data_IF_021888510210
#
_entry.id   IF_021888510210
#
_cell.length_a   1.000
_cell.length_b   1.000
_cell.length_c   1.000
_cell.angle_alpha   90.00
_cell.angle_beta   90.00
_cell.angle_gamma   90.00
#
_symmetry.space_group_name_H-M   'P 1'
#
loop_
_entity.id
_entity.type
_entity.pdbx_description
1 polymer ?
#
# COMPACT_ATOMS: atom_id res chain seq x y z
N UNK A 1 22.21 6.93 -4.18
CA UNK A 1 21.79 7.86 -3.52
C UNK A 1 22.20 8.74 -2.94
N UNK A 2 21.78 10.50 -3.01
CA UNK A 2 23.14 11.19 -3.19
C UNK A 2 22.78 11.51 -1.28
N UNK A 3 22.22 10.68 -0.03
CA UNK A 3 22.89 10.60 1.61
C UNK A 3 21.68 11.52 1.96
N UNK A 4 20.35 11.40 1.28
CA UNK A 4 18.72 12.26 1.71
C UNK A 4 18.04 11.05 2.32
N UNK A 5 17.16 11.22 3.25
CA UNK A 5 16.71 9.98 3.54
C UNK A 5 15.09 10.09 3.19
N UNK A 6 14.27 9.27 3.48
CA UNK A 6 13.34 8.80 2.25
C UNK A 6 12.16 9.81 3.69
N UNK A 7 11.61 10.72 3.64
CA UNK A 7 10.41 10.54 4.31
C UNK A 7 9.27 9.91 4.63
N UNK A 8 8.78 9.02 3.76
CA UNK A 8 7.84 8.39 3.60
C UNK A 8 8.21 6.71 3.22
N UNK A 9 7.93 5.96 4.27
CA UNK A 9 8.25 4.55 3.58
C UNK A 9 7.08 3.64 3.45
N UNK A 10 6.77 3.04 2.47
CA UNK A 10 5.45 2.45 2.44
C UNK A 10 6.59 0.63 2.15
N UNK A 11 5.50 -0.57 3.01
CA UNK A 11 6.12 -1.78 2.64
C UNK A 11 5.02 -2.85 2.84
N UNK A 12 5.02 -4.29 3.11
CA UNK A 12 4.41 -5.26 3.39
C UNK A 12 3.80 -4.98 4.86
N UNK A 13 3.41 -5.72 6.10
CA UNK A 13 3.22 -5.72 6.63
C UNK A 13 4.50 -6.58 8.05
N UNK A 14 5.64 -7.17 7.01
CA UNK A 14 6.69 -7.89 7.72
C UNK A 14 7.01 -6.80 9.15
N UNK A 15 7.37 -7.88 10.09
CA UNK A 15 7.56 -6.90 11.32
C UNK A 15 8.98 -7.14 11.46
N UNK A 16 9.95 -7.72 10.76
CA UNK A 16 11.22 -7.31 10.76
C UNK A 16 11.96 -6.15 9.76
N UNK A 17 11.12 -6.29 9.03
CA UNK A 17 11.19 -4.85 7.93
C UNK A 17 10.56 -3.36 8.97
N UNK A 18 9.52 -3.52 10.15
CA UNK A 18 9.10 -2.43 10.63
C UNK A 18 10.12 -2.44 11.62
N UNK A 19 10.87 -3.25 11.93
CA UNK A 19 11.73 -2.76 13.21
C UNK A 19 12.60 -2.39 12.80
N UNK A 20 13.51 -2.81 11.33
CA UNK A 20 14.92 -2.03 10.98
C UNK A 20 14.29 -0.79 10.22
N UNK A 21 13.37 -0.25 10.10
CA UNK A 21 12.94 1.06 9.66
C UNK A 21 12.87 2.23 10.65
N UNK A 22 12.14 1.55 12.27
CA UNK A 22 11.98 2.00 12.81
C UNK A 22 13.44 2.42 13.89
N UNK A 23 14.48 1.59 13.21
CA UNK A 23 15.89 1.66 13.86
C UNK A 23 16.71 2.45 12.46
N UNK A 24 16.58 2.53 11.86
CA UNK A 24 17.65 3.16 10.48
C UNK A 24 16.97 4.32 10.24
N UNK A 25 15.36 4.67 10.25
CA UNK A 25 14.64 5.76 9.64
C UNK A 25 13.77 6.44 10.99
N UNK A 26 14.11 6.41 12.31
CA UNK A 26 13.40 7.26 13.63
C UNK A 26 12.51 8.03 13.38
N UNK A 27 12.65 8.98 11.96
CA UNK A 27 11.64 10.10 11.54
C UNK A 27 10.63 10.38 10.40
N UNK A 28 11.18 8.71 10.15
CA UNK A 28 10.25 8.17 8.61
C UNK A 28 8.58 8.40 8.78
N UNK A 29 7.79 8.68 8.03
CA UNK A 29 6.18 8.32 8.19
C UNK A 29 6.35 6.88 7.77
N UNK A 30 5.91 5.97 7.99
CA UNK A 30 6.50 4.15 7.55
C UNK A 30 4.74 4.03 7.72
N UNK A 31 4.54 3.68 6.44
CA UNK A 31 2.91 3.18 6.39
C UNK A 31 3.04 1.71 5.76
N UNK A 32 2.15 0.57 5.75
CA UNK A 32 1.87 -0.49 5.31
C UNK A 32 1.06 -0.53 3.95
N UNK A 33 1.57 -1.11 3.06
CA UNK A 33 0.70 -1.27 1.74
C UNK A 33 -0.34 -1.78 2.04
N UNK A 34 -1.59 -1.19 1.78
CA UNK A 34 -3.34 -1.26 2.65
C UNK A 34 -3.79 -2.80 1.48
N UNK A 35 -2.93 -2.59 0.09
CA UNK A 35 -3.61 -3.82 -0.46
C UNK A 35 -3.33 -5.39 0.54
N UNK A 36 -2.00 -5.45 0.61
CA UNK A 36 -1.21 -6.31 1.26
C UNK A 36 -2.29 -6.84 2.49
N UNK A 37 -2.54 -5.87 3.25
CA UNK A 37 -3.76 -5.96 4.46
C UNK A 37 -5.26 -6.32 4.27
N UNK A 38 -5.60 -5.47 3.55
CA UNK A 38 -6.57 -5.82 2.64
C UNK A 38 -7.34 -7.43 2.06
N UNK A 39 -6.15 -7.71 1.25
CA UNK A 39 -6.59 -8.71 0.82
C UNK A 39 -6.38 -9.94 1.78
N UNK A 40 -5.20 -9.71 2.57
CA UNK A 40 -5.33 -10.68 3.75
C UNK A 40 -6.33 -10.65 4.77
N UNK A 41 -7.42 -9.58 4.62
CA UNK A 41 -8.27 -9.45 5.58
C UNK A 41 -9.76 -9.85 4.86
N UNK A 42 -9.84 -9.79 2.95
CA UNK A 42 -10.72 -10.38 2.32
C UNK A 42 -10.29 -11.94 1.87
N UNK A 43 -9.24 -12.30 2.13
CA UNK A 43 -9.21 -14.00 2.37
C UNK A 43 -10.28 -14.76 3.34
N UNK A 44 -9.81 -13.71 4.51
CA UNK A 44 -10.41 -14.35 5.78
C UNK A 44 -12.07 -14.16 6.16
N UNK A 45 -12.28 -12.98 5.88
CA UNK A 45 -13.93 -12.28 6.01
C UNK A 45 -14.63 -12.86 4.61
N UNK A 46 -13.77 -13.73 3.30
CA UNK A 46 -14.30 -13.71 2.25
C UNK A 46 -15.72 -14.22 2.29
N UNK A 47 -15.97 -15.57 3.06
CA UNK A 47 -17.33 -15.74 3.51
C UNK A 47 -18.47 -14.79 3.58
N UNK A 48 -18.13 -13.87 4.50
CA UNK A 48 -19.22 -12.53 5.11
C UNK A 48 -19.25 -12.00 3.81
N UNK A 49 -18.14 -11.48 2.72
CA UNK A 49 -17.73 -10.53 1.59
C UNK A 49 -19.00 -10.82 1.04
N UNK A 50 -18.50 -12.46 0.46
CA UNK A 50 -19.28 -13.59 -0.83
C UNK A 50 -21.26 -13.12 -0.01
N UNK A 51 -21.54 -13.79 0.88
CA UNK A 51 -22.75 -13.53 1.22
C UNK A 51 -23.25 -12.07 1.66
N UNK A 52 -22.91 -11.08 1.42
CA UNK A 52 -23.39 -9.77 1.72
C UNK A 52 -22.77 -8.62 0.56
N UNK A 53 -23.61 -8.39 0.07
CA UNK A 53 -23.10 -7.10 -1.24
C UNK A 53 -22.81 -6.35 -0.47
N UNK A 54 -24.31 -5.38 0.85
CA UNK A 54 -23.91 -4.54 1.97
C UNK A 54 -23.13 -4.49 2.44
N UNK A 55 -22.44 -5.84 2.70
CA UNK A 55 -21.12 -5.39 3.69
C UNK A 55 -20.15 -5.04 2.94
N UNK A 56 -19.67 -6.07 1.59
CA UNK A 56 -18.51 -5.64 0.50
C UNK A 56 -18.59 -3.87 0.09
N UNK A 57 -19.57 -3.39 0.20
CA UNK A 57 -19.50 -1.94 0.01
C UNK A 57 -19.85 -1.14 0.84
N UNK A 58 -20.27 -1.48 2.48
CA UNK A 58 -19.76 -0.92 3.61
C UNK A 58 -18.23 -0.68 3.92
N UNK A 59 -17.33 -1.74 3.74
CA UNK A 59 -16.38 -2.36 4.24
C UNK A 59 -15.49 -1.68 3.06
N UNK A 60 -15.25 -1.35 1.84
CA UNK A 60 -14.81 -0.86 1.25
C UNK A 60 -15.01 0.56 0.86
N UNK A 61 -15.82 1.43 1.76
CA UNK A 61 -16.26 3.01 1.81
C UNK A 61 -15.65 3.21 3.29
N UNK A 62 -15.58 2.27 4.21
CA UNK A 62 -14.95 2.47 4.95
C UNK A 62 -13.20 2.79 5.46
N UNK A 63 -13.01 1.78 4.33
CA UNK A 63 -11.55 1.78 3.96
C UNK A 63 -11.28 3.06 3.22
N UNK A 64 -12.24 3.12 1.98
CA UNK A 64 -11.17 4.02 0.89
C UNK A 64 -12.58 5.79 0.79
N UNK A 65 -13.13 5.74 1.65
CA UNK A 65 -13.94 6.90 1.66
C UNK A 65 -13.74 7.71 2.59
N UNK A 66 -13.59 7.13 3.64
CA UNK A 66 -13.28 8.11 4.92
C UNK A 66 -12.17 9.05 4.82
N UNK A 67 -12.29 10.40 5.10
CA UNK A 67 -11.51 11.12 5.24
C UNK A 67 -10.81 11.70 6.57
N UNK A 68 -10.87 11.29 7.89
CA UNK A 68 -10.26 11.82 8.45
C UNK A 68 -10.50 10.18 9.54
N UNK A 69 -9.39 10.30 10.48
CA UNK A 69 -9.47 9.06 11.18
C UNK A 69 -10.97 8.50 11.99
N UNK A 70 -11.14 9.98 12.77
CA UNK A 70 -12.20 9.87 13.38
C UNK A 70 -13.88 9.20 12.55
N UNK A 71 -14.04 9.74 11.34
CA UNK A 71 -14.89 8.75 10.76
C UNK A 71 -14.56 7.60 10.33
N UNK A 72 -13.24 6.81 10.30
CA UNK A 72 -12.84 5.71 9.87
C UNK A 72 -13.47 5.23 10.91
N UNK A 73 -12.81 5.62 12.54
CA UNK A 73 -13.34 4.42 13.60
C UNK A 73 -14.98 4.56 13.93
N UNK A 74 -15.69 5.50 13.42
CA UNK A 74 -17.23 5.93 13.56
C UNK A 74 -17.49 4.37 12.64
N UNK A 75 -16.95 4.53 11.31
CA UNK A 75 -17.53 3.44 10.28
C UNK A 75 -17.48 2.23 10.64
N UNK A 76 -15.67 1.97 11.07
CA UNK A 76 -15.16 0.74 11.67
C UNK A 76 -16.56 0.44 12.54
N UNK A 77 -16.18 0.72 13.35
CA UNK A 77 -17.52 0.79 14.77
C UNK A 77 -18.83 -0.38 14.19
N UNK A 78 -19.34 0.97 13.58
CA UNK A 78 -20.82 0.56 12.76
C UNK A 78 -20.57 -0.94 12.17
N UNK A 79 -19.72 -1.12 11.15
CA UNK A 79 -19.14 -2.47 10.64
C UNK A 79 -19.38 -3.83 12.15
N UNK A 80 -18.56 -3.63 13.05
CA UNK A 80 -18.17 -4.30 13.84
C UNK A 80 -19.74 -4.52 14.52
N UNK A 81 -20.57 -3.80 15.00
CA UNK A 81 -21.39 -4.21 15.38
C UNK A 81 -22.40 -4.67 14.46
N UNK A 82 -22.95 -4.19 13.15
CA UNK A 82 -24.09 -4.30 12.93
C UNK A 82 -23.72 -6.07 12.13
N UNK A 83 -22.33 -6.34 11.84
CA UNK A 83 -22.09 -7.64 11.45
C UNK A 83 -21.94 -8.76 12.44
N UNK A 84 -21.99 -8.33 13.94
CA UNK A 84 -21.30 -8.98 14.65
C UNK A 84 -19.91 -9.48 15.32
N UNK A 85 -19.00 -8.53 14.68
CA UNK A 85 -17.74 -8.78 14.61
C UNK A 85 -16.59 -9.17 15.78
N UNK A 86 -16.66 -8.48 16.59
CA UNK A 86 -16.66 -8.38 17.92
C UNK A 86 -15.27 -9.82 18.31
N UNK A 87 -15.48 -10.99 18.34
CA UNK A 87 -15.08 -11.94 18.29
C UNK A 87 -13.98 -12.29 17.15
N UNK A 88 -14.17 -11.62 15.93
CA UNK A 88 -13.75 -11.93 14.55
C UNK A 88 -11.96 -11.41 14.48
N UNK A 89 -11.51 -12.50 15.04
CA UNK A 89 -9.32 -12.51 15.12
C UNK A 89 -9.48 -11.51 14.04
N UNK A 90 -9.52 -11.52 12.62
CA UNK A 90 -9.11 -11.21 11.41
C UNK A 90 -9.63 -9.61 11.45
N UNK A 91 -11.03 -9.34 11.83
CA UNK A 91 -11.64 -8.15 11.73
C UNK A 91 -10.60 -7.46 12.79
N UNK A 92 -10.13 -7.49 13.99
CA UNK A 92 -9.59 -7.40 15.06
C UNK A 92 -8.15 -6.82 14.80
N UNK A 93 -7.78 -7.46 14.20
CA UNK A 93 -6.24 -7.72 14.10
C UNK A 93 -6.03 -6.71 13.07
N UNK A 94 -7.21 -6.68 12.19
CA UNK A 94 -7.04 -5.59 11.01
C UNK A 94 -7.57 -4.16 11.53
N UNK A 95 -7.85 -4.09 12.72
CA UNK A 95 -8.24 -2.66 13.40
C UNK A 95 -7.37 -1.95 14.01
N UNK A 96 -6.55 -2.86 14.78
CA UNK A 96 -5.57 -3.01 15.78
C UNK A 96 -4.14 -2.06 14.93
N UNK A 97 -3.85 -2.48 13.68
CA UNK A 97 -3.40 -2.35 12.76
C UNK A 97 -3.41 -1.04 11.96
N UNK A 98 -4.32 -0.51 12.15
CA UNK A 98 -5.21 0.97 11.47
C UNK A 98 -4.67 2.03 11.27
N UNK A 99 -3.64 2.36 12.65
CA UNK A 99 -3.13 3.47 12.29
C UNK A 99 -1.58 3.51 11.21
N UNK A 100 -1.07 2.29 10.78
CA UNK A 100 -0.22 2.06 9.99
C UNK A 100 -0.53 1.54 8.45
N UNK A 101 -2.21 1.53 8.03
CA UNK A 101 -2.34 1.37 7.10
C UNK A 101 -3.73 1.63 6.31
N UNK A 102 -5.09 2.88 7.07
CA UNK A 102 -5.63 3.49 7.15
C UNK A 102 -5.22 4.51 6.25
N UNK A 103 -5.53 4.82 4.66
CA UNK A 103 -5.30 6.15 4.15
C UNK A 103 -5.43 7.57 5.07
N UNK A 104 -6.71 7.54 5.49
CA UNK A 104 -7.25 8.19 6.42
C UNK A 104 -6.27 9.26 7.34
N UNK A 105 -5.31 8.46 7.80
CA UNK A 105 -3.99 8.60 9.27
C UNK A 105 -3.11 8.94 8.07
N UNK A 106 -2.77 9.19 6.96
CA UNK A 106 -1.65 9.52 6.37
C UNK A 106 -2.18 10.97 5.36
N UNK A 107 -3.12 11.83 5.38
CA UNK A 107 -3.40 13.14 4.73
C UNK A 107 -2.50 13.76 4.89
N UNK A 108 -1.53 14.04 5.86
CA UNK A 108 -0.70 14.93 5.50
C UNK A 108 0.68 14.36 5.29
N UNK A 109 0.67 13.16 4.55
CA UNK A 109 1.99 12.23 4.27
C UNK A 109 1.78 12.09 2.69
N UNK A 110 2.43 12.21 1.84
CA UNK A 110 2.64 12.02 0.60
C UNK A 110 3.05 10.71 -0.19
N UNK A 111 1.90 9.89 -0.30
CA UNK A 111 2.71 8.59 -0.31
C UNK A 111 1.82 8.56 -2.12
N UNK A 112 2.99 8.45 -3.03
CA UNK A 112 2.89 8.73 -4.37
C UNK A 112 2.29 7.60 -5.07
N UNK A 113 1.44 6.98 -5.96
CA UNK A 113 0.98 5.21 -6.43
C UNK A 113 0.33 4.68 -5.83
N UNK A 114 -0.35 5.09 -4.42
CA UNK A 114 -0.95 3.96 -3.46
C UNK A 114 -2.04 3.85 -3.92
N UNK A 115 -2.88 4.52 -5.06
CA UNK A 115 -4.34 4.35 -5.29
C UNK A 115 -4.33 3.18 -6.63
N UNK A 116 -2.88 2.85 -7.19
CA UNK A 116 -3.55 1.77 -8.35
C UNK A 116 -2.60 0.47 -7.68
N UNK A 117 -2.79 -0.52 -8.11
CA UNK A 117 -2.47 -1.86 -7.96
C UNK A 117 -1.17 -2.18 -9.27
N UNK A 118 -1.70 -1.41 -10.47
CA UNK A 118 -1.26 -1.89 -11.75
C UNK A 118 0.45 -1.66 -11.53
N UNK A 119 0.95 -0.35 -10.73
CA UNK A 119 2.15 0.08 -10.81
C UNK A 119 3.17 -0.90 -9.90
N UNK A 120 2.54 -1.35 -9.04
CA UNK A 120 3.42 -2.48 -7.88
C UNK A 120 2.92 -3.84 -8.23
N UNK A 121 2.10 -4.33 -8.85
CA UNK A 121 2.30 -5.77 -10.33
C UNK A 121 3.18 -5.64 -11.44
N UNK A 122 3.33 -4.24 -11.82
CA UNK A 122 3.93 -4.44 -12.94
C UNK A 122 6.08 -4.18 -12.55
N UNK A 123 6.09 -3.78 -11.55
CA UNK A 123 7.54 -3.76 -11.16
C UNK A 123 7.91 -4.98 -10.32
N UNK A 124 7.01 -5.73 -9.31
CA UNK A 124 6.85 -7.34 -9.54
C UNK A 124 7.21 -8.15 -10.46
N UNK A 125 6.71 -7.53 -11.54
CA UNK A 125 7.00 -8.44 -12.80
C UNK A 125 7.97 -8.40 -13.26
N UNK A 126 8.80 -6.96 -14.04
CA UNK A 126 10.13 -6.80 -14.19
C UNK A 126 10.68 -7.70 -13.04
N UNK A 127 10.92 -7.46 -12.21
CA UNK A 127 11.85 -8.32 -10.97
C UNK A 127 11.85 -9.96 -11.18
N UNK A 128 10.77 -10.28 -11.05
CA UNK A 128 10.36 -11.73 -11.32
C UNK A 128 11.18 -12.34 -12.95
N UNK A 129 11.08 -11.16 -13.58
CA UNK A 129 11.79 -11.81 -15.51
C UNK A 129 12.83 -11.88 -14.97
N UNK A 130 14.04 -10.79 -14.25
CA UNK A 130 14.73 -10.72 -14.03
C UNK A 130 15.75 -10.73 -13.20
N UNK A 131 15.30 -11.17 -12.01
CA UNK A 131 16.25 -11.98 -11.03
C UNK A 131 15.63 -13.18 -10.84
N UNK A 132 16.65 -13.92 -10.79
CA UNK A 132 16.08 -15.41 -10.36
C UNK A 132 17.01 -15.62 -8.78
N UNK A 133 16.36 -16.83 -8.33
CA UNK A 133 16.66 -17.11 -6.49
C UNK A 133 17.97 -17.30 -6.77
N UNK A 134 19.13 -17.61 -7.47
CA UNK A 134 20.56 -18.50 -8.02
C UNK A 134 20.87 -16.88 -7.97
N UNK A 135 20.89 -15.89 -8.28
CA UNK A 135 21.34 -14.81 -9.13
C UNK A 135 22.49 -14.37 -7.61
N UNK A 136 23.21 -13.94 -7.20
CA UNK A 136 24.43 -13.38 -6.86
C UNK A 136 24.29 -12.11 -6.36
N UNK A 137 24.39 -11.49 -4.84
CA UNK A 137 23.94 -10.57 -4.49
C UNK A 137 24.39 -9.22 -5.31
N UNK A 138 25.54 -9.40 -6.08
CA UNK A 138 26.60 -7.79 -7.45
C UNK A 138 25.24 -8.10 -8.40
N UNK A 139 25.01 -9.35 -9.15
CA UNK A 139 23.96 -9.75 -10.32
C UNK A 139 22.74 -8.79 -9.78
N UNK A 140 22.35 -9.57 -8.56
CA UNK A 140 20.83 -8.70 -8.14
C UNK A 140 21.03 -6.97 -8.24
N UNK A 141 21.97 -6.45 -7.42
CA UNK A 141 22.44 -5.21 -7.69
C UNK A 141 22.54 -4.71 -8.92
N UNK A 142 22.87 -4.91 -9.82
CA UNK A 142 23.35 -4.33 -11.64
C UNK A 142 22.00 -4.60 -11.98
N UNK A 143 20.99 -5.70 -11.33
CA UNK A 143 19.80 -6.21 -12.43
C UNK A 143 18.97 -4.98 -11.83
N UNK A 144 18.89 -5.05 -10.53
CA UNK A 144 18.16 -3.31 -10.15
C UNK A 144 18.44 -2.52 -10.44
N UNK A 145 19.65 -2.12 -10.69
CA UNK A 145 19.67 -0.54 -11.19
C UNK A 145 19.17 -0.58 -12.69
N UNK A 146 19.29 -1.55 -13.42
CA UNK A 146 18.99 -1.42 -14.99
C UNK A 146 17.58 -1.28 -14.49
N UNK A 147 16.93 -2.05 -13.69
CA UNK A 147 15.18 -2.12 -13.94
C UNK A 147 15.56 -0.43 -13.14
N UNK A 148 15.57 0.29 -12.34
CA UNK A 148 15.34 1.12 -12.25
C UNK A 148 15.21 2.48 -13.39
N UNK A 149 17.05 2.67 -13.86
CA UNK A 149 17.21 3.27 -14.61
C UNK A 149 16.27 3.17 -16.12
N UNK A 150 15.72 1.92 -16.53
CA UNK A 150 14.68 2.15 -17.38
C UNK A 150 13.76 1.83 -17.07
N UNK A 151 13.21 2.17 -15.85
CA UNK A 151 11.85 3.17 -15.43
C UNK A 151 11.83 4.11 -15.01
N UNK A 152 12.70 4.82 -14.78
CA UNK A 152 13.23 6.50 -14.59
C UNK A 152 12.88 6.84 -16.41
N UNK A 153 13.68 6.22 -17.15
CA UNK A 153 13.32 7.16 -18.57
C UNK A 153 11.85 6.48 -18.68
N UNK A 154 10.97 5.64 -18.68
CA UNK A 154 9.79 5.42 -18.95
C UNK A 154 8.94 6.57 -18.68
N UNK A 155 8.89 6.81 -17.20
CA UNK A 155 8.31 7.67 -16.74
C UNK A 155 8.74 9.52 -16.85
N UNK A 156 8.91 9.56 -17.68
CA UNK A 156 9.97 10.84 -17.93
C UNK A 156 9.37 11.10 -19.66
N UNK A 157 9.42 10.31 -20.20
CA UNK A 157 8.70 9.99 -21.73
C UNK A 157 7.43 9.89 -21.48
N UNK A 158 6.75 9.48 -20.67
CA UNK A 158 5.42 9.56 -20.25
C UNK A 158 5.19 11.05 -19.64
N UNK A 159 5.44 11.20 -18.98
CA UNK A 159 6.02 13.18 -18.33
C UNK A 159 5.38 14.08 -20.07
N UNK A 160 6.74 13.96 -20.81
CA UNK A 160 6.73 14.60 -21.62
C UNK A 160 5.68 14.28 -22.71
N UNK A 161 5.22 13.26 -22.92
CA UNK A 161 3.56 13.10 -23.56
C UNK A 161 2.54 13.83 -22.97
N UNK A 162 2.43 14.12 -21.86
CA UNK A 162 1.43 14.81 -20.98
C UNK A 162 0.93 15.88 -21.09
N UNK A 163 2.33 16.67 -20.99
CA UNK A 163 2.94 18.14 -21.25
C UNK A 163 2.36 18.42 -22.88
N UNK A 164 2.62 17.68 -23.78
CA UNK A 164 2.49 17.79 -24.78
C UNK A 164 0.58 17.64 -25.83
N UNK A 165 0.21 17.32 -24.71
CA UNK A 165 -1.88 16.73 -24.70
C UNK A 165 -2.47 18.07 -24.17
N UNK A 166 -2.06 19.18 -23.92
CA UNK A 166 -2.68 20.08 -23.41
C UNK A 166 -3.58 20.71 -24.97
N UNK A 167 -4.23 21.17 -25.48
CA UNK A 167 -4.69 22.41 -26.09
C UNK A 167 -4.66 23.40 -25.83
N UNK A 168 -3.87 24.46 -26.59
CA UNK A 168 -4.09 25.56 -25.88
C UNK A 168 -5.41 26.67 -25.53
N UNK A 169 -5.74 27.10 -24.47
CA UNK A 169 -6.89 28.09 -24.50
C UNK A 169 -7.24 28.89 -25.51
#
# INVERSE_FOLDING_TARGET
MGGLEPRNIMTDQDKSIKAAIALVFPDVVHRCCKFHVVSKACEKLGWLINSSEEFANEFDSCINHTETPEEFELMWHSLEEKYNLHKNETFQNTSVARTMWVPAYFRKSFFPFTSTIGRSKSMNSLFKKLVHPQDLVLQFVTQYEVIMDTRIEKENLEGCKGEISEPPL
#
